data_IF_125844981202
#
_entry.id   IF_125844981202
#
_cell.length_a   1.000
_cell.length_b   1.000
_cell.length_c   1.000
_cell.angle_alpha   90.00
_cell.angle_beta   90.00
_cell.angle_gamma   90.00
#
_symmetry.space_group_name_H-M   'P 1'
#
loop_
_entity.id
_entity.type
_entity.pdbx_description
1 polymer ?
#
# COMPACT_ATOMS: atom_id res chain seq x y z
N UNK A 1 13.98 -14.90 -8.07
CA UNK A 1 13.43 -14.13 -7.51
C UNK A 1 12.90 -14.39 -6.27
N UNK A 2 12.96 -14.90 -5.30
CA UNK A 2 12.10 -15.31 -4.25
C UNK A 2 10.97 -14.09 -3.99
N UNK A 3 9.98 -14.04 -4.30
CA UNK A 3 8.83 -13.52 -3.85
C UNK A 3 8.95 -12.78 -2.77
N UNK A 4 8.86 -12.10 -2.18
CA UNK A 4 9.05 -11.12 -0.91
C UNK A 4 7.72 -11.59 0.12
N UNK A 5 6.66 -11.76 -0.67
CA UNK A 5 5.31 -12.69 0.32
C UNK A 5 5.32 -13.80 -0.33
N UNK A 6 6.19 -14.72 -1.40
CA UNK A 6 6.07 -15.59 -1.75
C UNK A 6 5.23 -17.07 -0.56
N UNK A 7 5.57 -16.88 0.53
CA UNK A 7 5.01 -17.81 1.67
C UNK A 7 3.82 -16.98 2.71
N UNK A 8 3.28 -15.90 2.10
CA UNK A 8 2.03 -15.28 2.53
C UNK A 8 0.70 -16.03 1.37
N UNK A 9 -0.22 -16.74 2.39
CA UNK A 9 -1.38 -17.17 1.79
C UNK A 9 -2.77 -16.68 2.08
N UNK A 10 -3.61 -16.86 1.09
CA UNK A 10 -4.71 -16.08 0.97
C UNK A 10 -5.71 -16.11 2.72
N UNK A 11 -5.11 -16.63 3.35
CA UNK A 11 -5.94 -17.20 4.49
C UNK A 11 -5.18 -16.15 5.89
N UNK A 12 -4.14 -15.70 5.23
CA UNK A 12 -3.23 -14.94 6.19
C UNK A 12 -3.88 -13.33 5.88
N UNK A 13 -4.35 -13.29 4.40
CA UNK A 13 -4.62 -11.64 4.01
C UNK A 13 -6.34 -11.48 3.98
N UNK A 14 -6.91 -12.53 3.74
CA UNK A 14 -8.46 -12.97 4.30
C UNK A 14 -8.91 -12.52 5.13
N UNK A 15 -10.32 -12.14 5.90
CA UNK A 15 -10.80 -11.94 6.96
C UNK A 15 -11.91 -12.55 7.14
N UNK A 16 -12.24 -13.12 8.42
CA UNK A 16 -13.17 -13.93 8.03
C UNK A 16 -14.66 -13.52 7.65
N UNK A 17 -14.68 -14.90 7.25
CA UNK A 17 -16.51 -14.66 6.25
C UNK A 17 -17.89 -14.53 6.65
N UNK A 18 -17.88 -14.00 7.84
CA UNK A 18 -18.87 -13.04 8.38
C UNK A 18 -18.55 -11.70 7.80
N UNK A 19 -17.29 -11.10 7.76
CA UNK A 19 -16.85 -10.05 7.49
C UNK A 19 -17.01 -9.07 6.33
N UNK A 20 -17.61 -8.25 5.85
CA UNK A 20 -17.79 -8.13 4.51
C UNK A 20 -17.25 -6.61 3.84
N UNK A 21 -16.32 -6.12 5.18
CA UNK A 21 -15.64 -4.54 4.91
C UNK A 21 -14.39 -5.50 5.86
N UNK A 22 -12.87 -4.60 4.97
CA UNK A 22 -11.67 -5.11 5.83
C UNK A 22 -10.74 -6.05 5.05
N UNK A 23 -11.43 -6.66 3.88
CA UNK A 23 -11.24 -7.30 3.15
C UNK A 23 -9.96 -6.91 2.10
N UNK A 24 -8.47 -7.64 1.88
CA UNK A 24 -7.36 -7.23 1.16
C UNK A 24 -8.48 -7.28 -0.25
N UNK A 25 -8.19 -6.35 -1.22
CA UNK A 25 -8.39 -6.16 -2.72
C UNK A 25 -7.32 -6.49 -3.71
N UNK A 26 -6.72 -7.67 -3.33
CA UNK A 26 -5.54 -8.04 -3.81
C UNK A 26 -5.23 -7.93 -5.36
N UNK A 27 -3.90 -7.04 -5.68
CA UNK A 27 -3.63 -6.49 -7.04
C UNK A 27 -2.26 -8.00 -7.23
N UNK A 28 -2.18 -8.31 -8.22
CA UNK A 28 -1.35 -9.33 -8.96
C UNK A 28 -0.21 -8.41 -9.60
N UNK A 29 0.88 -8.82 -9.45
CA UNK A 29 2.11 -8.15 -9.72
C UNK A 29 2.34 -7.27 -11.15
N UNK A 30 1.59 -8.10 -12.11
CA UNK A 30 1.36 -7.97 -13.90
C UNK A 30 0.03 -6.70 -13.73
N UNK A 31 -1.26 -6.14 -12.81
CA UNK A 31 -2.15 -5.29 -12.73
C UNK A 31 -1.18 -4.32 -12.07
N UNK A 32 -0.77 -4.15 -11.05
CA UNK A 32 0.41 -3.34 -10.84
C UNK A 32 1.40 -2.31 -11.57
N UNK A 33 2.03 -3.41 -12.75
CA UNK A 33 2.47 -3.07 -13.67
C UNK A 33 1.61 -2.37 -15.10
N UNK A 34 0.78 -2.85 -15.28
CA UNK A 34 -0.44 -2.09 -15.67
C UNK A 34 -0.78 -0.56 -15.93
N UNK A 35 -1.15 -0.61 -14.12
CA UNK A 35 -1.09 0.87 -13.18
C UNK A 35 0.14 1.68 -13.55
N UNK A 36 0.89 0.92 -13.22
CA UNK A 36 2.19 2.36 -13.27
C UNK A 36 2.21 2.62 -14.86
N UNK A 37 2.21 1.59 -15.74
CA UNK A 37 2.34 1.70 -17.38
C UNK A 37 1.12 2.94 -17.39
N UNK A 38 0.12 3.08 -16.80
CA UNK A 38 -0.60 3.80 -17.38
C UNK A 38 -0.39 5.31 -16.45
N UNK A 39 0.15 5.58 -15.58
CA UNK A 39 0.76 7.10 -15.29
C UNK A 39 1.86 7.52 -16.19
N UNK A 40 1.75 9.23 -15.94
CA UNK A 40 3.04 9.69 -16.57
C UNK A 40 4.66 9.05 -15.51
N UNK A 41 5.63 9.02 -16.42
CA UNK A 41 6.87 8.16 -16.07
C UNK A 41 7.20 9.22 -14.69
N UNK A 42 6.86 8.03 -13.81
CA UNK A 42 7.09 8.48 -11.88
C UNK A 42 8.86 8.43 -12.02
N UNK A 43 8.68 9.89 -11.53
CA UNK A 43 10.20 10.10 -11.15
C UNK A 43 10.64 10.08 -9.90
N UNK A 44 12.05 10.68 -9.35
CA UNK A 44 12.66 11.19 -7.78
C UNK A 44 11.59 12.02 -7.47
N UNK A 45 10.78 12.98 -7.85
CA UNK A 45 10.57 14.00 -7.28
C UNK A 45 8.90 13.41 -6.72
N UNK A 46 8.47 12.07 -7.25
CA UNK A 46 7.32 12.00 -7.05
C UNK A 46 7.63 11.21 -5.35
N UNK A 47 6.46 10.98 -3.95
CA UNK A 47 5.85 10.65 -2.77
C UNK A 47 4.72 9.66 -3.71
N UNK A 48 4.17 8.24 -3.26
CA UNK A 48 3.04 7.12 -4.17
C UNK A 48 2.80 6.77 -2.42
N UNK A 49 1.27 6.92 -2.32
CA UNK A 49 0.51 7.04 -1.19
C UNK A 49 -0.68 5.86 -1.56
N UNK A 50 -0.56 4.73 -0.74
CA UNK A 50 -1.16 3.69 -1.29
C UNK A 50 -2.43 3.72 0.23
N UNK A 51 -3.48 3.42 0.08
CA UNK A 51 -4.61 3.79 0.56
C UNK A 51 -5.25 2.41 0.91
N UNK A 52 -5.54 1.60 2.06
CA UNK A 52 -5.55 0.55 2.32
C UNK A 52 -4.65 -0.61 1.98
N UNK A 53 -3.04 -0.56 2.58
CA UNK A 53 -2.07 -0.85 1.58
C UNK A 53 -1.90 -2.85 2.10
N UNK A 54 -3.11 -3.69 2.97
CA UNK A 54 -3.05 -4.17 3.35
C UNK A 54 -1.24 -4.59 3.34
N UNK A 55 -0.52 -5.72 2.87
CA UNK A 55 0.63 -6.02 3.58
C UNK A 55 1.20 -5.60 2.50
N UNK A 56 1.53 -4.63 1.76
CA UNK A 56 2.56 -3.96 1.13
C UNK A 56 2.62 -4.14 -0.39
N UNK A 57 2.04 -5.26 -0.88
CA UNK A 57 2.69 -5.65 -1.89
C UNK A 57 2.68 -4.49 -3.40
N UNK A 58 1.83 -3.73 -3.41
CA UNK A 58 1.92 -2.77 -4.56
C UNK A 58 3.25 -1.68 -3.56
N UNK A 59 2.76 -1.46 -2.88
CA UNK A 59 4.54 -0.40 -2.29
C UNK A 59 5.64 -0.78 -2.61
N UNK A 60 5.69 -2.35 -2.36
CA UNK A 60 7.18 -2.99 -2.79
C UNK A 60 7.13 -3.19 -4.14
N UNK A 61 6.49 -3.14 -5.01
CA UNK A 61 6.43 -3.34 -6.80
C UNK A 61 7.22 -1.58 -6.78
N UNK A 62 6.11 -1.13 -6.53
CA UNK A 62 6.13 0.75 -7.21
C UNK A 62 7.45 0.87 -6.88
N UNK A 63 8.31 0.76 -5.06
CA UNK A 63 9.41 0.89 -4.88
C UNK A 63 10.74 0.56 -5.49
N UNK A 64 10.23 -0.57 -6.25
CA UNK A 64 11.75 -1.67 -6.87
C UNK A 64 11.33 -1.27 -8.41
N UNK A 65 10.19 -0.99 -8.69
CA UNK A 65 10.54 -0.63 -10.48
C UNK A 65 10.16 0.44 -10.70
N UNK A 66 10.19 1.70 -9.75
CA UNK A 66 10.29 3.38 -10.48
C UNK A 66 11.00 3.54 -9.19
N UNK A 67 11.30 5.30 -9.83
CA UNK A 67 12.45 5.99 -9.67
C UNK A 67 11.73 7.10 -7.87
N UNK A 68 10.24 6.87 -7.80
CA UNK A 68 9.71 7.43 -6.64
C UNK A 68 10.37 7.80 -5.20
N UNK A 69 10.82 8.86 -4.67
CA UNK A 69 11.58 8.93 -3.41
C UNK A 69 11.00 8.58 -2.05
N UNK A 70 9.78 8.04 -2.22
CA UNK A 70 8.95 6.99 -1.34
C UNK A 70 7.66 6.75 -1.68
N UNK A 71 7.84 5.74 -0.84
CA UNK A 71 6.37 5.05 -0.96
C UNK A 71 5.15 4.99 0.13
N UNK A 72 4.50 5.66 0.96
CA UNK A 72 3.57 5.44 1.91
C UNK A 72 2.63 4.36 1.76
N UNK A 73 2.50 3.64 2.66
CA UNK A 73 1.45 2.90 2.74
C UNK A 73 0.13 3.12 4.56
N UNK A 74 -0.65 2.83 4.07
CA UNK A 74 -1.88 3.39 5.30
C UNK A 74 -2.79 1.95 5.49
N UNK A 75 -2.48 1.42 6.27
CA UNK A 75 -3.56 0.19 6.57
C UNK A 75 -3.73 0.29 7.88
N UNK A 76 -5.26 -0.25 8.15
CA UNK A 76 -5.77 -0.11 9.47
C UNK A 76 -6.18 -1.39 10.06
N UNK A 77 -5.64 -2.58 9.12
CA UNK A 77 -5.54 -4.02 9.91
C UNK A 77 -3.85 -4.02 10.31
N UNK A 78 -3.98 -3.97 11.67
CA UNK A 78 -2.71 -4.24 12.55
C UNK A 78 -1.78 -5.59 12.25
N UNK A 79 -2.71 -6.30 12.09
CA UNK A 79 -2.07 -8.20 11.72
C UNK A 79 -1.56 -7.79 10.28
N UNK A 80 -2.31 -7.15 8.86
CA UNK A 80 -1.40 -6.83 8.07
C UNK A 80 -0.06 -5.80 8.15
N UNK A 81 -0.30 -4.97 8.53
CA UNK A 81 0.82 -3.84 8.73
C UNK A 81 2.03 -4.58 10.06
N UNK A 82 1.80 -5.44 10.20
CA UNK A 82 2.83 -6.29 11.59
C UNK A 82 3.10 -7.27 10.04
N UNK A 83 2.81 -7.73 9.58
CA UNK A 83 3.18 -8.80 8.42
C UNK A 83 4.03 -8.03 7.54
N UNK A 84 3.02 -7.25 6.68
CA UNK A 84 3.87 -6.60 5.78
C UNK A 84 5.44 -5.79 6.01
N UNK A 85 5.19 -4.97 7.50
CA UNK A 85 6.31 -4.59 7.74
C UNK A 85 7.46 -5.71 7.76
N UNK A 86 7.66 -6.70 8.44
CA UNK A 86 8.11 -7.89 8.93
C UNK A 86 8.99 -7.85 7.56
N UNK A 87 7.85 -8.45 6.66
CA UNK A 87 8.67 -9.10 4.77
C UNK A 87 9.42 -7.90 4.44
N UNK A 88 9.22 -6.66 4.35
CA UNK A 88 9.75 -5.67 4.27
C UNK A 88 11.00 -5.87 4.47
N UNK A 89 11.30 -5.35 6.23
CA UNK A 89 12.76 -5.71 7.06
C UNK A 89 13.47 -7.01 6.78
N UNK A 90 12.68 -7.59 6.39
CA UNK A 90 13.73 -9.37 6.17
C UNK A 90 14.11 -9.30 4.48
N UNK A 91 13.50 -8.42 3.63
CA UNK A 91 14.29 -8.70 2.69
C UNK A 91 15.11 -7.37 1.83
N UNK A 92 15.29 -6.18 3.24
CA UNK A 92 15.84 -4.80 2.58
C UNK A 92 17.06 -4.98 1.99
N UNK A 93 18.10 -6.25 2.97
CA UNK A 93 19.58 -6.54 2.42
C UNK A 93 19.26 -6.72 1.08
N UNK A 94 18.66 -7.52 0.22
CA UNK A 94 18.21 -8.44 -0.64
C UNK A 94 17.97 -6.67 -1.51
N UNK A 95 16.71 -6.25 -1.24
CA UNK A 95 16.43 -5.05 -1.85
C UNK A 95 16.53 -3.82 -1.03
N UNK A 96 17.36 -3.10 -1.12
CA UNK A 96 17.97 -2.01 -0.87
C UNK A 96 16.86 -0.84 -1.09
N UNK A 97 15.88 -0.97 -2.33
CA UNK A 97 14.89 -0.01 -2.17
C UNK A 97 14.13 0.12 -1.43
N UNK A 98 13.57 -1.28 -1.13
CA UNK A 98 12.48 -1.06 0.12
C UNK A 98 12.61 -0.17 1.41
N UNK A 99 14.11 0.15 1.52
CA UNK A 99 14.45 1.13 2.56
C UNK A 99 13.32 2.45 2.23
N UNK A 100 12.56 2.60 0.99
CA UNK A 100 12.10 3.87 1.05
C UNK A 100 10.90 3.31 1.27
N UNK A 101 10.11 2.23 1.69
CA UNK A 101 8.83 2.07 1.54
C UNK A 101 8.49 2.19 3.46
N UNK A 102 7.42 3.03 3.63
CA UNK A 102 6.97 3.39 5.03
C UNK A 102 5.64 2.92 5.06
N UNK A 103 5.31 1.76 5.56
CA UNK A 103 3.94 1.32 6.69
C UNK A 103 3.29 2.41 7.66
N UNK A 104 2.04 3.02 7.54
CA UNK A 104 1.60 3.17 8.77
C UNK A 104 0.15 2.54 9.26
N UNK A 105 0.34 1.92 10.69
CA UNK A 105 -1.11 1.90 10.90
C UNK A 105 -2.11 2.43 11.46
N UNK A 106 -3.04 2.98 10.56
CA UNK A 106 -4.08 4.29 10.55
C UNK A 106 -5.55 3.50 9.89
N UNK A 107 -6.28 4.41 10.27
CA UNK A 107 -7.89 4.58 9.45
C UNK A 107 -7.79 5.32 8.45
N UNK A 108 -7.75 5.44 7.23
CA UNK A 108 -8.46 6.24 6.37
C UNK A 108 -9.45 7.72 6.39
N UNK A 109 -10.08 7.01 7.34
CA UNK A 109 -11.25 8.05 8.08
C UNK A 109 -10.31 9.10 8.28
N UNK A 110 -9.21 9.00 9.24
CA UNK A 110 -8.59 9.59 10.37
C UNK A 110 -8.03 10.96 9.34
N UNK A 111 -8.88 12.25 9.16
CA UNK A 111 -9.20 13.20 8.86
C UNK A 111 -7.12 13.97 9.14
N UNK A 112 -6.55 13.65 9.34
CA UNK A 112 -4.98 13.86 9.69
C UNK A 112 -4.41 13.30 8.56
N UNK A 113 -4.95 12.33 7.92
CA UNK A 113 -3.92 11.51 7.57
C UNK A 113 -3.58 12.55 5.86
N UNK A 114 -4.67 13.00 5.91
CA UNK A 114 -4.03 14.24 4.32
C UNK A 114 -3.45 15.38 4.85
N UNK A 115 -3.15 15.72 6.07
CA UNK A 115 -3.05 16.65 6.75
C UNK A 115 -1.12 17.14 7.45
N UNK A 116 -1.17 15.66 7.77
CA UNK A 116 -0.06 15.22 8.59
C UNK A 116 1.04 14.99 7.52
N UNK A 117 2.43 14.90 7.74
CA UNK A 117 3.62 13.84 7.17
C UNK A 117 3.40 12.60 7.44
N UNK A 118 4.49 11.84 6.84
CA UNK A 118 4.72 12.35 5.30
C UNK A 118 3.32 11.99 4.47
N UNK A 119 2.41 11.61 5.09
CA UNK A 119 1.25 11.31 3.90
C UNK A 119 0.71 12.84 3.18
N UNK A 120 0.80 14.04 3.68
CA UNK A 120 0.93 15.30 3.02
C UNK A 120 1.71 15.82 1.47
N UNK A 121 2.46 14.89 1.81
CA UNK A 121 3.33 15.60 0.92
C UNK A 121 3.68 14.20 -1.05
N UNK A 122 2.63 13.26 -0.57
CA UNK A 122 2.42 12.40 -1.23
C UNK A 122 1.76 13.46 -2.86
N UNK A 123 2.29 13.11 -3.93
CA UNK A 123 1.81 13.23 -4.94
C UNK A 123 1.32 12.64 -5.99
N UNK A 124 1.21 11.02 -5.79
CA UNK A 124 0.42 10.42 -6.28
C UNK A 124 -0.59 9.41 -4.87
N UNK A 125 -1.80 9.32 -5.45
CA UNK A 125 -2.63 8.76 -4.19
C UNK A 125 -3.20 7.11 -5.11
N UNK A 126 -3.06 6.34 -4.27
CA UNK A 126 -3.87 4.84 -4.87
C UNK A 126 -4.41 4.29 -4.01
N UNK A 127 -5.62 4.23 -4.48
CA UNK A 127 -6.47 2.86 -3.39
C UNK A 127 -7.14 1.94 -4.19
N UNK A 128 -6.90 0.54 -3.91
CA UNK A 128 -8.02 -0.29 -4.11
C UNK A 128 -9.26 -0.59 -3.42
N UNK A 129 -10.02 0.58 -3.76
CA UNK A 129 -11.03 0.57 -2.63
C UNK A 129 -12.35 -0.20 -3.04
N UNK A 130 -12.07 -1.26 -3.90
CA UNK A 130 -13.33 -1.95 -4.47
C UNK A 130 -14.29 -2.71 -3.00
N UNK A 131 -13.68 -3.25 -2.11
CA UNK A 131 -13.77 -4.13 -0.76
C UNK A 131 -14.17 -2.63 0.10
N UNK A 132 -14.36 -1.58 0.15
CA UNK A 132 -14.40 -0.03 1.36
C UNK A 132 -15.62 -0.20 1.27
N UNK A 133 -15.74 0.30 3.18
CA UNK A 133 -17.15 0.58 3.32
C UNK A 133 -17.17 1.89 2.49
N UNK A 134 -19.01 2.50 2.59
CA UNK A 134 -19.34 3.34 1.43
C UNK A 134 -18.84 5.08 1.79
N UNK A 135 -18.98 4.92 3.49
CA UNK A 135 -18.17 6.03 4.43
C UNK A 135 -16.66 5.46 3.95
N UNK A 136 -15.40 4.81 4.25
CA UNK A 136 -14.36 5.38 3.70
C UNK A 136 -13.71 5.70 2.22
N UNK A 137 -14.71 5.28 1.61
CA UNK A 137 -14.68 5.20 0.10
C UNK A 137 -14.55 7.55 -0.41
N UNK A 138 -15.79 7.58 0.39
CA UNK A 138 -16.29 9.26 0.52
C UNK A 138 -14.79 9.80 1.18
N UNK A 139 -14.14 9.30 2.07
CA UNK A 139 -12.53 10.21 2.67
C UNK A 139 -11.90 10.38 1.82
N UNK A 140 -11.36 8.66 0.94
CA UNK A 140 -10.47 8.49 0.17
C UNK A 140 -10.80 9.34 -0.74
N UNK A 141 -12.00 9.46 -1.62
CA UNK A 141 -12.13 10.41 -3.19
C UNK A 141 -12.09 11.80 -2.14
N UNK A 142 -11.63 12.10 -1.22
CA UNK A 142 -11.47 13.47 -0.76
C UNK A 142 -10.05 13.83 -0.17
N UNK A 143 -9.43 12.68 -0.73
CA UNK A 143 -8.02 12.86 -0.50
C UNK A 143 -6.96 13.26 -1.34
N UNK A 144 -7.31 15.01 -0.90
CA UNK A 144 -6.25 16.17 -1.99
C UNK A 144 -7.72 16.36 -2.65
#
# INVERSE_FOLDING_TARGET
MESIFGDISAKDVRQHADRMHNNAGELLPSGIAVMMDALEPLTERDIFLDMGAGIGNVLAQVALATKVSKCIGVEVRGELFSLGTERMLRNVDMYPLLRKVFLKSADVRDLLLSAQPPTCDATIIFANNFLFEETAKIFVARAK
#
